data_IF_182374830719
#
_entry.id   IF_182374830719
#
_cell.length_a   1.000
_cell.length_b   1.000
_cell.length_c   1.000
_cell.angle_alpha   90.00
_cell.angle_beta   90.00
_cell.angle_gamma   90.00
#
_symmetry.space_group_name_H-M   'P 1'
#
loop_
_entity.id
_entity.type
_entity.pdbx_description
1 polymer ?
#
# COMPACT_ATOMS: atom_id res chain seq x y z
N UNK A 1 -12.08 -12.28 -16.30
CA UNK A 1 -12.21 -11.37 -14.81
C UNK A 1 -13.20 -12.01 -14.04
N UNK A 2 -13.11 -12.28 -13.22
CA UNK A 2 -13.77 -12.65 -12.09
C UNK A 2 -14.53 -11.50 -11.31
N UNK A 3 -15.98 -11.75 -11.40
CA UNK A 3 -17.19 -11.07 -11.09
C UNK A 3 -17.19 -10.36 -9.67
N UNK A 4 -16.45 -9.45 -9.05
CA UNK A 4 -16.44 -9.19 -7.70
C UNK A 4 -17.83 -9.01 -7.14
N UNK A 5 -18.54 -10.02 -6.11
CA UNK A 5 -19.76 -9.92 -5.14
C UNK A 5 -19.68 -9.11 -3.90
N UNK A 6 -19.90 -7.64 -4.38
CA UNK A 6 -20.21 -6.90 -3.58
C UNK A 6 -21.03 -6.01 -4.21
N UNK A 7 -22.10 -5.57 -4.21
CA UNK A 7 -23.37 -4.55 -4.71
C UNK A 7 -22.72 -4.09 -3.14
N UNK A 8 -22.01 -2.89 -3.41
CA UNK A 8 -22.03 -2.09 -2.21
C UNK A 8 -23.54 -0.92 -2.88
N UNK A 9 -24.59 -1.35 -2.09
CA UNK A 9 -26.20 -1.24 -2.88
C UNK A 9 -25.96 0.88 -2.49
N UNK A 10 -25.70 1.51 -3.48
CA UNK A 10 -25.43 2.64 -3.62
C UNK A 10 -27.12 2.92 -2.94
N UNK A 11 -27.96 2.57 -3.24
CA UNK A 11 -29.76 2.90 -3.18
C UNK A 11 -30.12 2.74 -1.65
N UNK A 12 -29.43 2.61 -0.57
CA UNK A 12 -29.62 3.30 1.39
C UNK A 12 -29.59 4.61 0.87
N UNK A 13 -29.45 5.43 0.09
CA UNK A 13 -30.12 6.75 -0.52
C UNK A 13 -31.16 7.01 -1.03
N UNK A 14 -32.43 7.12 -0.41
CA UNK A 14 -33.44 6.48 -1.37
C UNK A 14 -33.57 7.96 -2.70
N UNK A 15 -33.60 7.25 -3.65
CA UNK A 15 -33.99 8.17 -5.02
C UNK A 15 -33.06 8.68 -5.43
N UNK A 16 -31.98 9.12 -5.11
CA UNK A 16 -30.35 10.21 -5.38
C UNK A 16 -29.36 10.05 -6.20
N UNK A 17 -29.49 8.72 -6.07
CA UNK A 17 -28.48 8.33 -6.93
C UNK A 17 -27.89 8.83 -8.69
N UNK A 18 -26.87 9.48 -8.61
CA UNK A 18 -27.03 10.44 -10.24
C UNK A 18 -27.64 11.71 -10.07
N UNK A 19 -27.99 12.24 -8.91
CA UNK A 19 -28.28 13.71 -9.00
C UNK A 19 -27.06 14.97 -9.27
N UNK A 20 -26.75 15.61 -10.22
CA UNK A 20 -25.49 16.51 -10.54
C UNK A 20 -25.36 17.25 -9.44
N UNK A 21 -26.28 17.94 -8.97
CA UNK A 21 -25.63 18.73 -7.39
C UNK A 21 -25.19 17.78 -6.45
N UNK A 22 -25.73 16.94 -5.77
CA UNK A 22 -25.13 15.71 -5.01
C UNK A 22 -23.53 15.36 -5.45
N UNK A 23 -23.55 15.07 -6.76
CA UNK A 23 -21.86 14.84 -7.48
C UNK A 23 -21.19 15.79 -7.08
N UNK A 24 -21.73 16.78 -7.74
CA UNK A 24 -20.49 18.51 -7.40
C UNK A 24 -20.40 18.71 -5.92
N UNK A 25 -21.31 18.65 -4.78
CA UNK A 25 -21.02 18.62 -3.56
C UNK A 25 -20.40 17.76 -3.10
N UNK A 26 -20.14 16.08 -3.41
CA UNK A 26 -19.61 15.02 -3.24
C UNK A 26 -18.16 15.48 -3.45
N UNK A 27 -17.74 15.92 -4.76
CA UNK A 27 -16.55 16.46 -5.23
C UNK A 27 -15.72 17.44 -4.53
N UNK A 28 -16.70 18.42 -4.24
CA UNK A 28 -16.22 19.51 -3.19
C UNK A 28 -15.89 18.97 -1.77
N UNK A 29 -16.45 17.73 -1.19
CA UNK A 29 -16.17 17.81 -0.18
C UNK A 29 -14.71 16.61 0.02
N UNK A 30 -14.45 15.87 -1.24
CA UNK A 30 -13.30 15.17 -1.75
C UNK A 30 -12.29 15.87 -1.66
N UNK A 31 -12.40 17.20 -1.83
CA UNK A 31 -11.02 17.90 -2.21
C UNK A 31 -10.52 18.76 -0.84
N UNK A 32 -11.64 18.65 0.26
CA UNK A 32 -11.80 19.42 1.15
C UNK A 32 -11.75 21.13 1.24
N UNK A 33 -12.52 20.97 -0.13
CA UNK A 33 -12.58 22.56 -0.42
C UNK A 33 -13.87 23.41 0.55
N UNK A 34 -13.88 23.56 1.91
CA UNK A 34 -14.84 24.07 2.19
C UNK A 34 -15.55 25.42 2.05
N UNK A 35 -14.96 26.48 1.17
CA UNK A 35 -15.60 27.52 0.44
C UNK A 35 -16.72 27.00 -0.88
N UNK A 36 -15.93 26.11 -1.36
CA UNK A 36 -16.30 24.94 -2.53
C UNK A 36 -17.87 24.50 -1.80
N UNK A 37 -17.41 23.80 -0.87
CA UNK A 37 -18.73 22.97 -0.75
C UNK A 37 -19.89 23.15 -0.13
N UNK A 38 -19.12 24.29 0.18
CA UNK A 38 -20.55 26.04 1.15
C UNK A 38 -21.03 26.17 -0.24
N UNK A 39 -20.79 26.60 -0.89
CA UNK A 39 -21.25 27.33 -1.94
C UNK A 39 -21.89 25.84 -3.14
N UNK A 40 -21.87 24.60 -3.13
CA UNK A 40 -22.78 24.08 -3.51
C UNK A 40 -23.26 23.34 -3.10
N UNK A 41 -23.65 23.23 -1.59
CA UNK A 41 -24.99 23.30 -0.71
C UNK A 41 -25.57 24.36 -1.03
N UNK A 42 -25.27 25.58 -0.79
CA UNK A 42 -26.16 26.58 -0.85
C UNK A 42 -27.14 26.56 -2.67
N UNK A 43 -26.13 26.23 -3.13
CA UNK A 43 -26.82 25.87 -4.43
C UNK A 43 -28.09 24.58 -4.70
N UNK A 44 -27.85 23.41 -3.49
CA UNK A 44 -28.35 22.86 -4.02
C UNK A 44 -29.59 22.78 -2.36
N UNK A 45 -29.63 23.60 -1.88
CA UNK A 45 -30.78 23.78 -0.64
C UNK A 45 -32.04 24.43 -1.15
N UNK A 46 -32.27 24.87 -1.62
CA UNK A 46 -33.70 24.96 -2.86
C UNK A 46 -34.29 23.46 -3.11
N UNK A 47 -33.70 22.40 -3.32
CA UNK A 47 -34.20 21.12 -3.94
C UNK A 47 -33.75 19.82 -2.35
N UNK A 48 -32.60 20.16 -1.81
CA UNK A 48 -32.46 19.09 -0.98
C UNK A 48 -32.80 19.66 0.15
N UNK A 49 -32.88 21.22 0.62
CA UNK A 49 -33.18 21.38 2.10
C UNK A 49 -33.89 20.78 2.87
N UNK A 50 -34.81 20.32 3.04
CA UNK A 50 -35.81 19.21 3.39
C UNK A 50 -35.20 17.45 3.77
N UNK A 51 -34.10 17.21 3.30
CA UNK A 51 -33.96 16.11 2.91
C UNK A 51 -33.15 16.17 4.52
N UNK A 52 -32.89 15.33 5.34
CA UNK A 52 -31.98 15.36 6.58
C UNK A 52 -30.63 14.85 6.44
N UNK A 53 -29.96 14.13 5.39
CA UNK A 53 -28.80 13.63 5.11
C UNK A 53 -28.49 15.17 4.63
N UNK A 54 -29.03 16.00 3.57
CA UNK A 54 -28.76 16.97 3.62
C UNK A 54 -28.48 17.80 4.44
N UNK A 55 -29.07 18.22 5.40
CA UNK A 55 -28.85 19.34 6.56
C UNK A 55 -27.76 18.60 7.21
N UNK A 56 -27.38 16.84 7.72
CA UNK A 56 -26.34 16.90 8.01
C UNK A 56 -24.91 17.19 7.57
N UNK A 57 -24.94 16.92 6.50
CA UNK A 57 -23.76 16.90 5.46
C UNK A 57 -23.52 18.85 5.62
N UNK A 58 -24.51 19.62 5.95
CA UNK A 58 -24.19 21.11 5.91
C UNK A 58 -23.73 21.31 7.20
N UNK A 59 -24.78 20.35 7.92
CA UNK A 59 -23.79 20.83 9.52
C UNK A 59 -22.30 20.70 9.76
N UNK A 60 -22.21 19.65 9.36
CA UNK A 60 -20.76 18.84 9.20
C UNK A 60 -19.89 19.70 8.57
N UNK A 61 -20.18 20.41 7.35
CA UNK A 61 -19.13 21.43 5.99
C UNK A 61 -18.98 22.73 7.27
N UNK A 62 -20.15 22.93 7.46
CA UNK A 62 -20.09 24.51 8.60
C UNK A 62 -19.34 24.39 9.88
N UNK A 63 -19.46 23.08 10.49
CA UNK A 63 -18.72 23.53 11.78
C UNK A 63 -17.17 22.74 11.83
N UNK A 64 -17.11 21.62 10.81
CA UNK A 64 -15.89 21.07 10.80
C UNK A 64 -14.86 21.43 9.32
N UNK A 65 -15.53 21.87 8.48
CA UNK A 65 -14.41 22.10 7.38
C UNK A 65 -14.42 23.94 7.06
N UNK A 66 -15.26 24.57 7.61
CA UNK A 66 -15.50 25.97 7.55
C UNK A 66 -14.69 26.78 8.67
N UNK A 67 -14.47 26.05 10.35
CA UNK A 67 -14.02 26.50 11.21
C UNK A 67 -13.02 26.93 11.29
N UNK A 68 -12.63 28.51 11.20
CA UNK A 68 -11.40 29.15 11.60
C UNK A 68 -10.85 28.71 12.87
N UNK A 69 -10.00 28.23 13.60
CA UNK A 69 -9.24 28.07 14.85
C UNK A 69 -9.75 28.18 16.07
N UNK A 70 -10.20 29.29 16.03
CA UNK A 70 -10.58 30.15 16.97
C UNK A 70 -11.88 30.45 17.98
N UNK A 71 -13.27 29.56 17.22
CA UNK A 71 -13.91 29.24 18.22
C UNK A 71 -14.65 28.17 17.77
N UNK A 72 -15.43 27.70 19.45
CA UNK A 72 -16.02 26.00 19.19
C UNK A 72 -17.26 26.95 18.93
N UNK A 73 -17.77 26.18 17.72
CA UNK A 73 -19.43 25.81 17.44
C UNK A 73 -20.25 25.80 19.19
N UNK A 74 -20.93 26.56 19.27
CA UNK A 74 -21.93 26.15 20.28
C UNK A 74 -22.65 24.64 19.74
N UNK A 75 -22.60 23.98 20.54
CA UNK A 75 -23.38 22.33 20.22
C UNK A 75 -22.79 21.60 19.13
N UNK A 76 -22.12 20.29 19.78
CA UNK A 76 -21.92 19.14 19.00
C UNK A 76 -22.93 18.75 18.19
N UNK A 77 -22.32 18.35 16.85
CA UNK A 77 -22.91 17.72 16.39
C UNK A 77 -23.81 16.05 16.67
N UNK A 78 -24.88 15.74 17.07
CA UNK A 78 -25.47 14.55 17.61
C UNK A 78 -24.73 14.03 16.82
N UNK A 79 -23.93 12.80 17.88
CA UNK A 79 -22.79 11.58 17.34
C UNK A 79 -23.50 10.50 16.51
N UNK A 80 -24.57 10.37 16.71
CA UNK A 80 -25.26 9.62 15.73
C UNK A 80 -25.42 10.03 14.48
N UNK A 81 -25.34 11.58 14.41
CA UNK A 81 -25.87 12.63 12.66
C UNK A 81 -23.79 12.56 12.23
N UNK A 82 -22.90 12.77 13.25
CA UNK A 82 -21.65 12.88 12.91
C UNK A 82 -21.23 11.48 12.42
N UNK A 83 -21.50 10.26 13.13
CA UNK A 83 -20.97 8.94 12.91
C UNK A 83 -21.56 8.69 11.29
N UNK A 84 -23.09 9.21 10.73
CA UNK A 84 -23.53 8.64 9.56
C UNK A 84 -23.01 9.26 8.49
N UNK A 85 -22.72 10.56 8.96
CA UNK A 85 -21.64 11.69 7.43
C UNK A 85 -20.20 10.67 7.32
N UNK A 86 -19.52 10.43 8.87
CA UNK A 86 -18.39 9.95 8.02
C UNK A 86 -18.22 8.29 7.86
N UNK A 87 -19.55 7.98 8.07
CA UNK A 87 -19.73 5.98 7.39
C UNK A 87 -19.95 6.57 5.76
N UNK A 88 -21.04 7.57 5.22
CA UNK A 88 -21.29 7.56 3.59
C UNK A 88 -19.72 8.70 3.13
N UNK A 89 -18.90 8.99 3.54
CA UNK A 89 -18.09 9.42 3.02
C UNK A 89 -16.93 8.38 2.93
N UNK A 90 -16.99 7.55 4.09
CA UNK A 90 -16.10 6.24 3.75
C UNK A 90 -16.71 5.37 2.80
N UNK A 91 -18.12 5.12 2.73
CA UNK A 91 -18.07 4.38 1.65
C UNK A 91 -18.34 4.60 0.06
N UNK A 92 -18.02 5.92 0.00
CA UNK A 92 -17.91 6.76 -1.31
C UNK A 92 -16.40 6.49 -1.65
N UNK A 93 -15.30 6.50 -0.79
CA UNK A 93 -14.18 6.40 -0.66
C UNK A 93 -13.69 4.90 -1.35
N UNK A 94 -14.25 4.03 -0.80
CA UNK A 94 -14.12 2.57 -0.89
C UNK A 94 -14.53 2.62 -2.15
N UNK A 95 -15.80 3.37 -2.67
CA UNK A 95 -16.63 2.84 -3.50
C UNK A 95 -15.50 3.27 -5.23
N UNK A 96 -14.91 4.59 -4.66
CA UNK A 96 -13.53 5.42 -5.52
C UNK A 96 -12.74 4.60 -5.73
N UNK A 97 -12.32 3.93 -4.82
CA UNK A 97 -10.98 3.03 -4.51
C UNK A 97 -10.95 1.90 -5.42
N UNK A 98 -12.51 1.31 -5.39
CA UNK A 98 -12.78 0.14 -5.77
C UNK A 98 -12.52 0.24 -7.80
N UNK A 99 -13.49 1.74 -8.26
CA UNK A 99 -13.64 1.47 -9.54
C UNK A 99 -12.30 1.79 -10.00
N UNK A 100 -11.17 2.51 -9.02
CA UNK A 100 -9.95 2.81 -9.27
C UNK A 100 -8.93 1.41 -9.74
N UNK A 101 -9.29 0.35 -8.90
CA UNK A 101 -9.04 -0.94 -8.68
C UNK A 101 -8.96 -1.86 -10.06
N UNK A 102 -10.63 -1.72 -10.42
CA UNK A 102 -11.01 -2.57 -11.55
C UNK A 102 -10.29 -2.21 -13.11
N UNK A 103 -9.91 -0.64 -12.94
CA UNK A 103 -9.42 -0.09 -13.91
C UNK A 103 -7.89 -0.42 -14.26
N UNK A 104 -7.24 -0.66 -13.44
CA UNK A 104 -5.85 -1.18 -13.00
C UNK A 104 -5.23 -0.26 -12.53
N UNK A 105 -6.00 1.24 -12.00
CA UNK A 105 -5.10 1.99 -11.45
C UNK A 105 -4.52 2.47 -10.16
N UNK A 106 -3.74 1.09 -9.83
CA UNK A 106 -3.06 0.85 -8.49
C UNK A 106 -2.71 2.24 -7.71
N UNK A 107 -1.82 3.09 -8.27
CA UNK A 107 -1.00 3.94 -8.05
C UNK A 107 -2.32 5.14 -7.27
N UNK A 108 -3.38 4.91 -8.50
CA UNK A 108 -4.39 6.08 -7.27
C UNK A 108 -5.42 5.93 -6.56
N UNK A 109 -5.73 4.11 -6.80
CA UNK A 109 -6.26 3.20 -5.89
C UNK A 109 -5.82 3.55 -4.06
N UNK A 110 -4.03 3.76 -3.98
CA UNK A 110 -3.80 3.84 -3.19
C UNK A 110 -3.72 5.01 -2.51
N UNK A 111 -3.84 5.81 -3.13
CA UNK A 111 -3.73 7.87 -2.91
C UNK A 111 -5.26 7.57 -2.15
N UNK A 112 -5.96 6.80 -2.83
CA UNK A 112 -8.09 7.46 -2.08
C UNK A 112 -7.94 6.54 -0.97
N UNK A 113 -7.10 5.43 -0.84
CA UNK A 113 -7.19 4.51 0.42
C UNK A 113 -6.41 4.83 1.25
N UNK A 114 -5.46 6.14 1.27
CA UNK A 114 -4.80 6.70 2.10
C UNK A 114 -5.24 8.29 2.68
N UNK A 115 -6.33 8.37 1.72
CA UNK A 115 -7.21 9.72 2.24
C UNK A 115 -8.32 9.12 2.82
N UNK A 116 -9.06 7.95 2.45
CA UNK A 116 -9.94 7.18 3.24
C UNK A 116 -9.61 6.73 4.30
N UNK A 117 -8.42 6.64 4.92
CA UNK A 117 -8.17 6.12 6.26
C UNK A 117 -7.62 6.96 7.08
N UNK A 118 -8.12 8.04 6.81
CA UNK A 118 -8.24 9.47 8.07
C UNK A 118 -9.64 9.91 8.29
N UNK A 119 -10.40 9.14 7.69
CA UNK A 119 -11.66 8.66 7.91
C UNK A 119 -12.06 7.72 9.29
N UNK A 120 -11.41 6.61 8.31
CA UNK A 120 -11.59 5.07 10.01
C UNK A 120 -10.25 4.63 8.92
N UNK A 121 -9.23 4.47 9.50
CA UNK A 121 -7.72 3.62 9.33
C UNK A 121 -7.73 2.03 9.54
N UNK A 122 -9.13 1.70 9.95
CA UNK A 122 -9.38 0.48 10.95
C UNK A 122 -10.15 -0.55 9.97
N UNK A 123 -10.80 0.03 8.81
CA UNK A 123 -12.13 -0.39 7.43
C UNK A 123 -11.20 -1.63 7.17
N UNK A 124 -11.31 -2.58 7.31
CA UNK A 124 -11.05 -3.76 6.82
C UNK A 124 -11.11 -3.87 5.15
N UNK A 125 -12.41 -3.83 4.56
CA UNK A 125 -12.63 -3.43 3.04
C UNK A 125 -10.99 -1.99 2.79
N UNK A 126 -11.30 -1.29 2.94
CA UNK A 126 -9.79 -0.15 3.13
C UNK A 126 -8.59 -0.80 3.00
N UNK A 127 -8.44 -1.52 4.15
CA UNK A 127 -7.17 -2.39 4.13
C UNK A 127 -6.72 -3.61 3.27
N UNK A 128 -8.04 -4.02 2.63
CA UNK A 128 -7.97 -4.94 1.45
C UNK A 128 -7.61 -4.95 0.00
N UNK A 129 -8.42 -3.19 0.24
CA UNK A 129 -8.35 -2.82 -1.56
C UNK A 129 -6.84 -1.99 -1.43
N UNK A 130 -6.06 -1.62 -0.40
CA UNK A 130 -4.48 -0.97 -0.15
C UNK A 130 -3.76 -2.23 -0.35
N UNK A 131 -4.15 -3.14 0.14
CA UNK A 131 -3.35 -4.49 0.08
C UNK A 131 -2.92 -5.04 -0.87
N UNK A 132 -4.29 -5.05 -1.55
CA UNK A 132 -4.28 -5.64 -2.98
C UNK A 132 -3.65 -4.84 -4.10
N UNK A 133 -4.07 -2.82 -3.75
CA UNK A 133 -3.32 -2.30 -4.96
C UNK A 133 -1.80 -1.91 -4.81
N UNK A 134 -1.13 -2.25 -3.58
CA UNK A 134 -0.01 -2.61 -3.46
C UNK A 134 0.58 -4.34 -3.73
N UNK A 135 0.47 -4.60 -3.86
CA UNK A 135 0.20 -5.97 -4.06
C UNK A 135 0.43 -6.10 -6.08
N UNK A 136 -0.53 -5.27 -6.42
CA UNK A 136 -0.20 -5.54 -7.69
C UNK A 136 0.51 -4.42 -8.40
N UNK A 137 0.68 -3.02 -8.19
CA UNK A 137 1.21 -2.15 -8.29
C UNK A 137 2.94 -2.59 -8.76
N UNK A 138 3.68 -1.64 -9.91
CA UNK A 138 4.96 -2.12 -10.08
C UNK A 138 5.88 -0.96 -10.53
N UNK A 139 7.14 -0.93 -10.47
CA UNK A 139 7.60 -2.25 -9.57
C UNK A 139 7.52 -2.33 -7.84
N UNK A 140 7.70 -3.64 -7.58
CA UNK A 140 7.66 -4.03 -6.39
C UNK A 140 8.98 -4.11 -5.78
N UNK A 141 9.24 -3.35 -4.86
CA UNK A 141 10.30 -3.49 -4.19
C UNK A 141 9.57 -4.22 -2.50
N UNK A 142 10.66 -4.96 -2.18
CA UNK A 142 10.36 -5.38 -0.54
C UNK A 142 9.70 -4.93 0.67
N UNK A 143 9.82 -3.35 0.60
CA UNK A 143 9.23 -2.43 1.53
C UNK A 143 7.39 -2.50 1.09
N UNK A 144 7.30 -2.16 -0.15
CA UNK A 144 5.97 -2.33 -0.82
C UNK A 144 5.34 -3.36 -0.67
N UNK A 145 5.82 -4.92 -0.82
CA UNK A 145 5.29 -5.85 -0.39
C UNK A 145 5.28 -6.22 0.83
N UNK A 146 5.47 -5.79 1.32
CA UNK A 146 5.95 -6.56 3.37
C UNK A 146 5.01 -5.26 3.58
N UNK A 147 4.25 -4.45 3.18
CA UNK A 147 3.31 -3.26 3.84
C UNK A 147 2.34 -3.60 3.32
N UNK A 148 1.85 -4.11 1.98
CA UNK A 148 0.96 -5.18 1.52
C UNK A 148 0.24 -6.15 2.16
N UNK A 149 1.21 -6.94 2.69
CA UNK A 149 1.19 -8.43 3.76
C UNK A 149 0.73 -7.68 4.88
N UNK A 150 0.85 -6.45 5.45
CA UNK A 150 0.72 -6.09 6.82
C UNK A 150 -0.82 -5.11 6.72
N UNK A 151 -1.09 -4.98 5.70
CA UNK A 151 -2.63 -4.44 5.07
C UNK A 151 -3.64 -5.61 5.21
N UNK A 152 -3.38 -6.76 4.07
CA UNK A 152 -4.11 -7.70 3.98
C UNK A 152 -4.52 -8.53 5.46
N UNK A 153 -3.29 -8.51 6.84
CA UNK A 153 -3.50 -8.95 7.65
C UNK A 153 -4.43 -8.22 8.51
N UNK A 154 -4.77 -6.62 8.42
CA UNK A 154 -5.64 -6.27 9.06
C UNK A 154 -7.40 -6.54 8.34
N UNK A 155 -7.16 -6.29 7.15
CA UNK A 155 -8.17 -6.68 6.57
C UNK A 155 -8.83 -8.23 7.07
N UNK A 156 -7.99 -8.90 7.25
CA UNK A 156 -7.86 -10.27 7.95
C UNK A 156 -8.67 -10.43 9.08
N UNK A 157 -8.72 -9.78 10.10
CA UNK A 157 -9.74 -9.01 11.32
C UNK A 157 -10.97 -9.56 10.63
N UNK A 158 -11.87 -9.22 9.40
CA UNK A 158 -12.84 -9.07 9.09
C UNK A 158 -13.09 -10.78 8.51
N UNK A 159 -14.01 -11.87 9.29
CA UNK A 159 -14.33 -12.80 8.77
C UNK A 159 -15.31 -12.65 7.49
N UNK A 160 -15.60 -12.14 6.83
CA UNK A 160 -16.44 -11.60 5.89
C UNK A 160 -15.47 -11.47 4.64
N UNK A 161 -14.11 -11.21 4.86
CA UNK A 161 -13.16 -10.96 4.01
C UNK A 161 -11.99 -11.38 3.71
N UNK A 162 -11.95 -13.08 4.71
CA UNK A 162 -11.03 -14.15 4.84
C UNK A 162 -10.74 -14.33 3.34
N UNK A 163 -11.81 -14.98 2.40
CA UNK A 163 -10.98 -15.41 1.17
C UNK A 163 -10.28 -14.97 0.45
N UNK A 164 -11.44 -13.47 0.22
CA UNK A 164 -10.51 -12.28 -0.28
C UNK A 164 -9.15 -11.65 -0.19
N UNK A 165 -9.00 -12.18 1.65
CA UNK A 165 -7.93 -11.72 1.79
C UNK A 165 -6.50 -13.17 1.52
N UNK A 166 -7.04 -14.16 1.41
CA UNK A 166 -6.60 -15.62 1.51
C UNK A 166 -6.30 -15.50 0.01
N UNK A 167 -6.75 -14.98 -1.53
CA UNK A 167 -6.32 -15.23 -2.44
C UNK A 167 -5.29 -13.76 -2.55
N UNK A 168 -6.02 -12.71 -2.08
CA UNK A 168 -4.85 -11.80 -2.07
C UNK A 168 -3.18 -12.01 -1.64
N UNK A 169 -3.35 -12.87 -0.41
CA UNK A 169 -2.31 -13.09 0.05
C UNK A 169 -1.09 -14.20 -0.95
N UNK A 170 -2.19 -15.03 -1.39
CA UNK A 170 -1.26 -16.05 -2.33
C UNK A 170 -0.69 -15.08 -3.58
N UNK A 171 -1.24 -14.15 -4.37
CA UNK A 171 -0.49 -13.33 -5.36
C UNK A 171 0.31 -12.61 -4.89
N UNK A 172 0.47 -12.22 -3.54
CA UNK A 172 1.75 -11.55 -2.95
C UNK A 172 3.16 -12.24 -2.61
N UNK A 173 2.50 -13.76 -2.61
CA UNK A 173 3.48 -14.63 -2.38
C UNK A 173 3.88 -15.37 -3.42
N UNK A 174 3.14 -14.85 -4.33
CA UNK A 174 3.52 -15.35 -6.19
C UNK A 174 4.62 -14.16 -6.22
N UNK A 175 4.28 -12.96 -5.81
CA UNK A 175 5.14 -11.50 -5.81
C UNK A 175 6.11 -12.01 -5.54
N UNK A 176 6.61 -12.26 -4.02
CA UNK A 176 7.30 -12.50 -3.13
C UNK A 176 8.55 -13.23 -3.84
N UNK A 177 8.03 -13.99 -4.03
CA UNK A 177 8.71 -15.60 -4.48
C UNK A 177 9.82 -15.16 -5.85
N UNK A 178 8.72 -14.50 -6.87
CA UNK A 178 9.35 -13.90 -8.26
C UNK A 178 10.58 -12.95 -8.05
N UNK A 179 10.31 -12.03 -6.58
CA UNK A 179 11.12 -10.77 -6.14
C UNK A 179 12.24 -11.32 -5.30
N UNK A 180 12.30 -12.70 -4.54
CA UNK A 180 13.26 -12.95 -4.22
C UNK A 180 14.35 -13.78 -5.56
N UNK A 181 13.56 -14.68 -6.48
CA UNK A 181 14.43 -15.20 -7.56
C UNK A 181 15.47 -14.27 -8.08
N UNK A 182 14.48 -13.06 -8.54
CA UNK A 182 15.13 -11.57 -9.47
C UNK A 182 16.53 -11.52 -8.32
N UNK A 183 16.18 -11.32 -6.81
CA UNK A 183 17.37 -10.84 -6.39
C UNK A 183 19.01 -11.72 -5.77
N UNK A 184 17.85 -13.20 -5.65
CA UNK A 184 18.91 -14.23 -5.65
C UNK A 184 19.89 -14.56 -7.11
N UNK A 185 19.51 -14.66 -8.23
CA UNK A 185 20.38 -14.38 -9.31
C UNK A 185 20.91 -13.49 -9.84
N UNK A 186 20.80 -11.97 -9.46
CA UNK A 186 21.02 -10.88 -9.44
C UNK A 186 23.16 -10.65 -8.56
N UNK A 187 22.46 -11.39 -7.42
CA UNK A 187 23.60 -11.30 -6.20
C UNK A 187 24.24 -12.57 -6.71
N UNK A 188 24.35 -13.54 -7.06
CA UNK A 188 25.04 -15.10 -8.19
C UNK A 188 25.48 -14.29 -9.00
N UNK A 189 24.60 -13.73 -9.84
CA UNK A 189 25.82 -12.98 -11.12
C UNK A 189 26.71 -12.11 -10.71
N UNK A 190 26.09 -10.91 -9.98
CA UNK A 190 27.57 -10.40 -9.22
C UNK A 190 29.07 -11.35 -8.29
N UNK A 191 28.38 -12.23 -7.82
CA UNK A 191 29.21 -13.21 -7.11
C UNK A 191 30.56 -13.57 -8.89
N UNK A 192 29.84 -14.83 -9.36
CA UNK A 192 30.35 -15.13 -11.00
C UNK A 192 31.04 -14.35 -11.41
N UNK A 193 30.55 -12.43 -11.44
CA UNK A 193 31.47 -11.83 -12.45
C UNK A 193 32.46 -11.03 -11.67
N UNK A 194 32.78 -10.97 -10.00
CA UNK A 194 33.87 -10.97 -9.05
C UNK A 194 34.97 -12.24 -9.73
N UNK A 195 34.12 -13.26 -9.39
CA UNK A 195 34.97 -14.66 -9.89
C UNK A 195 35.40 -14.79 -11.26
N UNK A 196 34.99 -14.55 -12.52
CA UNK A 196 35.49 -14.43 -13.70
C UNK A 196 36.65 -13.39 -13.89
N UNK A 197 37.18 -12.39 -12.79
CA UNK A 197 37.75 -11.76 -12.30
C UNK A 197 39.29 -12.15 -12.34
N UNK A 198 38.56 -12.83 -10.60
CA UNK A 198 39.56 -14.00 -10.28
C UNK A 198 40.18 -14.97 -10.66
N UNK A 199 39.65 -15.43 -11.84
CA UNK A 199 39.93 -16.77 -11.87
C UNK A 199 40.53 -16.56 -13.80
N UNK A 200 40.79 -15.50 -13.96
CA UNK A 200 41.65 -14.89 -15.19
C UNK A 200 42.84 -14.36 -14.87
N UNK A 201 42.90 -13.83 -13.87
CA UNK A 201 44.17 -12.90 -13.92
C UNK A 201 44.90 -13.42 -12.10
N UNK A 202 46.48 -13.62 -12.26
CA UNK A 202 47.30 -13.63 -11.35
C UNK A 202 47.12 -12.75 -10.50
N UNK A 203 47.03 -12.59 -9.53
CA UNK A 203 46.20 -11.77 -8.68
C UNK A 203 47.34 -10.83 -8.09
N UNK A 204 47.83 -10.26 -8.23
CA UNK A 204 48.50 -9.03 -7.76
C UNK A 204 48.09 -8.29 -6.25
N UNK A 205 48.86 -8.13 -5.53
CA UNK A 205 48.20 -7.53 -3.86
C UNK A 205 46.89 -6.45 -3.80
N UNK A 206 47.07 -5.97 -4.66
CA UNK A 206 45.92 -4.63 -4.86
C UNK A 206 44.75 -5.54 -5.83
N UNK A 207 44.84 -6.26 -6.84
CA UNK A 207 43.89 -7.26 -6.90
C UNK A 207 43.03 -8.08 -5.94
N UNK A 208 44.24 -8.12 -5.20
CA UNK A 208 43.48 -9.42 -3.87
C UNK A 208 42.66 -8.67 -2.87
N UNK A 209 43.02 -7.20 -2.74
CA UNK A 209 42.81 -5.86 -1.70
C UNK A 209 41.12 -5.65 -2.46
N UNK A 210 41.08 -5.05 -3.86
CA UNK A 210 40.17 -4.95 -4.35
C UNK A 210 39.08 -6.46 -4.74
N UNK A 211 39.59 -7.29 -4.65
CA UNK A 211 38.60 -8.59 -4.79
C UNK A 211 37.96 -8.44 -3.76
N UNK A 212 38.75 -8.50 -2.07
CA UNK A 212 38.47 -8.47 -0.70
C UNK A 212 37.18 -7.67 -0.51
N UNK A 213 37.36 -6.35 -0.77
CA UNK A 213 36.20 -5.19 -0.71
C UNK A 213 35.38 -5.19 -1.56
N UNK A 214 35.03 -6.18 -2.57
CA UNK A 214 34.41 -6.15 -3.34
C UNK A 214 33.42 -7.26 -2.91
N UNK A 215 33.65 -8.69 -2.29
CA UNK A 215 33.62 -9.83 -1.90
C UNK A 215 32.70 -9.30 -0.51
N UNK A 216 32.85 -8.57 0.58
CA UNK A 216 32.86 -7.72 1.64
C UNK A 216 31.35 -7.34 0.89
N UNK A 217 31.43 -6.01 0.57
CA UNK A 217 30.17 -5.53 -0.23
C UNK A 217 29.17 -6.53 -0.40
N UNK A 218 29.11 -7.22 -1.38
CA UNK A 218 28.39 -8.33 -1.84
C UNK A 218 27.90 -9.07 -0.98
N UNK A 219 29.05 -9.80 -0.11
CA UNK A 219 28.14 -10.58 1.77
C UNK A 219 27.02 -9.72 2.00
N UNK A 220 27.37 -8.26 2.41
CA UNK A 220 26.54 -7.56 3.20
C UNK A 220 25.32 -7.02 2.56
N UNK A 221 25.54 -7.59 0.79
CA UNK A 221 24.48 -7.16 0.22
C UNK A 221 23.21 -8.64 0.32
N UNK A 222 24.38 -9.84 0.47
CA UNK A 222 23.53 -11.00 0.60
C UNK A 222 22.85 -10.98 1.96
N UNK A 223 23.45 -10.87 2.87
CA UNK A 223 22.98 -10.78 4.67
C UNK A 223 21.72 -10.27 4.41
N UNK A 224 21.56 -8.88 3.80
CA UNK A 224 20.32 -8.10 3.92
C UNK A 224 18.98 -8.48 3.08
N UNK A 225 19.71 -9.14 2.02
CA UNK A 225 18.54 -10.24 1.56
C UNK A 225 17.78 -11.44 2.31
N UNK A 226 19.27 -12.46 2.73
CA UNK A 226 18.69 -13.41 4.10
C UNK A 226 17.57 -12.91 4.86
N UNK A 227 17.54 -12.03 5.85
CA UNK A 227 17.23 -11.55 6.53
C UNK A 227 15.32 -10.94 5.89
N UNK A 228 15.55 -10.84 5.01
CA UNK A 228 13.99 -10.68 4.25
C UNK A 228 13.81 -11.58 3.59
N UNK A 229 14.42 -12.74 3.34
CA UNK A 229 13.46 -14.00 3.12
C UNK A 229 13.44 -14.86 3.59
N UNK A 230 12.06 -15.40 3.67
CA UNK A 230 11.28 -16.50 5.11
C UNK A 230 12.37 -17.64 4.85
N UNK A 231 12.66 -17.74 6.05
CA UNK A 231 13.12 -19.57 6.63
C UNK A 231 12.53 -20.40 5.94
N UNK A 232 13.51 -21.42 5.33
CA UNK A 232 12.69 -22.56 4.29
C UNK A 232 12.58 -22.72 2.95
N UNK A 233 12.28 -21.37 2.76
CA UNK A 233 12.04 -21.17 1.32
C UNK A 233 13.68 -21.01 0.45
N UNK A 234 13.75 -21.88 -0.85
CA UNK A 234 14.57 -22.08 -2.09
C UNK A 234 15.23 -20.84 -2.28
N UNK A 235 15.00 -19.42 -2.11
CA UNK A 235 15.83 -18.40 -2.24
C UNK A 235 16.32 -18.38 -0.75
N UNK A 236 16.01 -18.38 0.05
CA UNK A 236 16.77 -18.39 1.44
C UNK A 236 18.04 -19.65 1.48
N UNK A 237 17.92 -20.39 0.99
CA UNK A 237 18.68 -21.75 0.85
C UNK A 237 20.05 -21.38 -0.35
N UNK A 238 19.69 -20.69 -1.46
CA UNK A 238 20.53 -20.35 -2.17
C UNK A 238 21.09 -19.39 -1.90
N UNK A 239 20.88 -18.41 -0.99
CA UNK A 239 21.45 -17.20 -0.25
C UNK A 239 22.34 -17.75 0.71
N UNK A 240 21.90 -18.51 1.18
CA UNK A 240 22.72 -19.05 2.45
C UNK A 240 23.90 -19.90 1.86
N UNK A 241 24.13 -20.77 0.68
CA UNK A 241 25.17 -21.32 0.18
C UNK A 241 25.54 -20.38 -0.46
N UNK A 242 25.28 -19.00 -0.92
CA UNK A 242 26.09 -18.13 -1.49
C UNK A 242 26.84 -17.46 -0.49
N UNK A 243 26.01 -17.05 0.52
CA UNK A 243 26.81 -16.50 2.01
C UNK A 243 28.31 -17.16 2.43
N UNK A 244 27.90 -18.93 2.49
CA UNK A 244 29.01 -19.66 2.56
C UNK A 244 30.16 -19.65 1.86
N UNK A 245 30.08 -19.75 0.56
CA UNK A 245 31.04 -19.13 -0.66
C UNK A 245 31.78 -18.30 -0.58
N UNK A 246 31.21 -16.98 -0.15
CA UNK A 246 32.04 -15.74 0.09
C UNK A 246 32.32 -15.89 1.07
N UNK A 247 32.10 -16.10 1.85
CA UNK A 247 33.37 -16.67 3.40
C UNK A 247 34.65 -17.30 2.94
N UNK A 248 33.71 -18.03 2.90
CA UNK A 248 35.16 -19.39 2.16
C UNK A 248 35.90 -18.70 1.20
N UNK A 249 35.94 -17.76 0.26
CA UNK A 249 36.71 -17.16 -0.57
C UNK A 249 37.26 -15.57 0.27
N UNK A 250 36.74 -14.90 0.89
CA UNK A 250 37.02 -14.09 1.87
C UNK A 250 38.10 -15.37 2.93
N UNK A 251 37.70 -16.50 2.97
CA UNK A 251 38.69 -16.76 4.52
C UNK A 251 40.48 -17.15 3.76
N UNK A 252 40.46 -17.66 2.22
CA UNK A 252 41.10 -17.59 1.15
C UNK A 252 42.06 -16.71 1.13
N UNK A 253 41.42 -15.35 0.71
CA UNK A 253 41.96 -14.27 0.54
C UNK A 253 42.56 -13.55 1.75
N UNK A 254 42.30 -13.63 2.95
CA UNK A 254 42.41 -13.26 3.72
C UNK A 254 44.18 -14.08 4.62
N UNK A 255 44.54 -15.45 4.01
CA UNK A 255 45.58 -15.88 4.29
C UNK A 255 46.63 -15.70 3.22
N UNK A 256 46.28 -15.46 1.67
CA UNK A 256 46.97 -14.80 0.97
C UNK A 256 47.44 -13.63 0.79
N UNK A 257 46.51 -12.81 1.84
CA UNK A 257 47.33 -11.70 2.41
C UNK A 257 47.66 -11.38 3.86
N UNK A 258 48.16 -12.52 4.19
CA UNK A 258 48.53 -12.40 5.51
C UNK A 258 47.98 -11.55 6.58
N UNK A 259 46.50 -11.79 6.48
CA UNK A 259 45.37 -10.82 7.51
C UNK A 259 44.47 -12.00 7.96
#
# INVERSE_FOLDING_TARGET
MPRWPIEIDPRHHGGMAGDPALERIRAAIRRLDAPRTLAELARAEPRLGADPWYRTVADYVQRRLWQPASEPAPGGLAVGSLQQVLRWLLAEEIAAAAGLFAEGRYADTRRVCERAARIDGQCAQLALLRGMAMAADAPKDWATLIEARRWLTVAATDPALQDECRRAAEHLDTALDRRERTEVTRLAEGYAAIRRVYDRTTLYYVEAVNMRASLVALGGKVDRARRRCRPGRPGARSLDALARTITSDLAVLRAALGL
#
